data_IF_634156549121
#
_entry.id   IF_634156549121
#
_cell.length_a   1.000
_cell.length_b   1.000
_cell.length_c   1.000
_cell.angle_alpha   90.00
_cell.angle_beta   90.00
_cell.angle_gamma   90.00
#
_symmetry.space_group_name_H-M   'P 1'
#
loop_
_entity.id
_entity.type
_entity.pdbx_description
1 polymer ?
#
# COMPACT_ATOMS: atom_id res chain seq x y z
N UNK A 1 -7.89 2.84 -18.56
CA UNK A 1 -6.65 3.05 -17.89
C UNK A 1 -6.16 3.75 -16.56
N UNK A 2 -7.18 4.13 -16.15
CA UNK A 2 -6.82 4.87 -14.35
C UNK A 2 -6.84 4.07 -13.36
N UNK A 3 -6.48 3.15 -13.81
CA UNK A 3 -6.72 1.97 -12.50
C UNK A 3 -5.32 2.39 -12.01
N UNK A 4 -4.02 2.15 -12.91
CA UNK A 4 -2.89 2.32 -12.43
C UNK A 4 -2.54 3.40 -11.09
N UNK A 5 -3.19 4.24 -10.87
CA UNK A 5 -3.38 5.30 -9.91
C UNK A 5 -4.31 4.87 -9.00
N UNK A 6 -3.95 4.95 -8.18
CA UNK A 6 -5.05 5.23 -6.64
C UNK A 6 -4.67 5.66 -5.69
N UNK A 7 -5.96 6.06 -5.26
CA UNK A 7 -6.29 7.25 -3.68
C UNK A 7 -5.42 6.37 -2.72
N UNK A 8 -3.99 7.04 -2.24
CA UNK A 8 -3.45 6.93 -0.82
C UNK A 8 -3.91 7.57 0.36
N UNK A 9 -4.75 7.75 1.47
CA UNK A 9 -5.19 8.25 2.56
C UNK A 9 -4.36 8.66 3.29
N UNK A 10 -3.06 8.37 3.57
CA UNK A 10 -2.06 8.47 4.54
C UNK A 10 -1.86 10.04 3.92
N UNK A 11 -1.02 10.88 4.71
CA UNK A 11 -1.08 12.43 5.17
C UNK A 11 -1.88 13.04 4.01
N UNK A 12 -3.25 12.88 4.26
CA UNK A 12 -4.53 13.64 3.47
C UNK A 12 -4.76 14.64 4.43
N UNK A 13 -4.74 15.75 3.92
CA UNK A 13 -5.21 16.75 5.40
C UNK A 13 -6.83 16.62 5.29
N UNK A 14 -7.83 16.39 4.41
CA UNK A 14 -8.93 16.55 4.28
C UNK A 14 -9.19 15.33 3.48
N UNK A 15 -9.61 13.93 4.00
CA UNK A 15 -9.70 12.56 3.32
C UNK A 15 -10.98 12.92 2.73
N UNK A 16 -11.96 13.55 3.14
CA UNK A 16 -13.70 13.82 2.05
C UNK A 16 -12.85 14.34 0.87
N UNK A 17 -12.74 15.91 0.96
CA UNK A 17 -12.32 16.28 -0.20
C UNK A 17 -11.60 15.65 -1.22
N UNK A 18 -10.07 14.81 -0.87
CA UNK A 18 -9.25 13.80 -1.40
C UNK A 18 -10.06 12.80 -2.15
N UNK A 19 -11.44 11.94 -1.30
CA UNK A 19 -11.81 11.24 -2.40
C UNK A 19 -12.49 11.32 -3.00
N UNK A 20 -13.55 12.60 -2.83
CA UNK A 20 -14.03 13.10 -3.88
C UNK A 20 -13.30 13.73 -5.28
N UNK A 21 -12.00 14.15 -5.19
CA UNK A 21 -11.53 15.04 -5.75
C UNK A 21 -11.07 13.37 -6.88
N UNK A 22 -10.75 12.75 -5.97
CA UNK A 22 -9.60 11.45 -6.80
C UNK A 22 -11.13 10.89 -7.47
N UNK A 23 -12.30 10.45 -6.77
CA UNK A 23 -13.32 9.88 -7.84
C UNK A 23 -13.46 10.49 -9.32
N UNK A 24 -13.66 11.46 -8.83
CA UNK A 24 -14.04 12.99 -9.90
C UNK A 24 -12.75 12.55 -10.96
N UNK A 25 -11.73 12.58 -10.72
CA UNK A 25 -10.76 12.04 -11.66
C UNK A 25 -11.19 10.88 -12.58
N UNK A 26 -11.70 9.96 -12.01
CA UNK A 26 -11.75 8.52 -12.43
C UNK A 26 -11.04 7.36 -11.84
N UNK A 27 -10.54 7.69 -10.31
CA UNK A 27 -9.49 7.07 -10.00
C UNK A 27 -10.77 5.61 -9.39
N UNK A 28 -10.10 4.51 -9.40
CA UNK A 28 -11.23 3.50 -8.99
C UNK A 28 -10.78 2.28 -7.72
N UNK A 29 -10.03 3.15 -7.20
CA UNK A 29 -9.16 2.53 -5.83
C UNK A 29 -8.47 3.76 -5.07
N UNK A 30 -9.03 3.02 -3.74
CA UNK A 30 -8.74 3.77 -2.74
C UNK A 30 -8.08 2.77 -1.65
N UNK A 31 -6.60 3.40 -0.91
CA UNK A 31 -6.22 2.47 -0.02
C UNK A 31 -6.24 3.60 1.25
N UNK A 32 -6.30 2.80 2.19
CA UNK A 32 -6.73 3.71 3.97
C UNK A 32 -6.15 3.25 4.88
N UNK A 33 -6.10 3.45 6.17
CA UNK A 33 -5.97 2.52 7.23
C UNK A 33 -6.55 3.02 8.49
N UNK A 34 -7.08 2.18 9.88
CA UNK A 34 -7.49 2.25 10.91
C UNK A 34 -6.68 3.67 11.69
N UNK A 35 -5.36 3.65 11.74
CA UNK A 35 -4.55 4.54 11.81
C UNK A 35 -3.83 6.01 11.56
N UNK A 36 -5.13 6.32 10.01
CA UNK A 36 -5.15 7.33 9.11
C UNK A 36 -5.44 8.14 9.59
N UNK A 37 -5.01 9.79 9.54
CA UNK A 37 -5.76 10.44 10.09
C UNK A 37 -6.08 10.73 11.57
N UNK A 38 -5.13 10.38 12.35
CA UNK A 38 -5.39 9.82 13.53
C UNK A 38 -6.45 9.11 13.98
N UNK A 39 -6.56 8.33 13.35
CA UNK A 39 -7.95 7.08 13.41
C UNK A 39 -8.89 7.44 12.79
N UNK A 40 -9.19 8.35 12.18
CA UNK A 40 -10.59 9.21 11.67
C UNK A 40 -10.63 8.97 10.22
N UNK A 41 -9.69 7.91 9.29
CA UNK A 41 -9.91 7.92 8.14
C UNK A 41 -10.45 7.41 7.15
N UNK A 42 -11.09 6.55 7.61
CA UNK A 42 -11.84 5.33 6.98
C UNK A 42 -13.45 5.98 6.94
N UNK A 43 -14.17 6.55 8.29
CA UNK A 43 -15.45 6.75 8.36
C UNK A 43 -15.52 8.04 7.26
N UNK A 44 -14.88 8.75 7.01
CA UNK A 44 -15.73 9.96 5.68
C UNK A 44 -15.23 8.92 4.13
N UNK A 45 -14.76 8.29 3.84
CA UNK A 45 -15.01 7.61 2.69
C UNK A 45 -16.93 6.88 2.53
N UNK A 46 -16.95 6.64 3.93
CA UNK A 46 -18.66 5.86 3.25
C UNK A 46 -19.22 6.79 2.64
N UNK A 47 -19.62 7.85 2.74
CA UNK A 47 -20.65 8.78 1.52
C UNK A 47 -20.29 8.68 0.15
N UNK A 48 -19.43 8.51 -0.06
CA UNK A 48 -18.46 8.18 -1.86
C UNK A 48 -18.62 7.12 -1.69
N UNK A 49 -17.66 5.85 -1.13
CA UNK A 49 -18.46 4.67 -1.56
C UNK A 49 -20.05 4.34 -1.71
N UNK A 50 -20.77 4.49 -0.78
CA UNK A 50 -21.90 4.27 -0.90
C UNK A 50 -22.81 4.24 -2.84
N UNK A 51 -22.15 5.73 -2.56
CA UNK A 51 -22.56 6.49 -3.84
C UNK A 51 -21.71 5.77 -5.25
N UNK A 52 -20.85 5.05 -5.06
CA UNK A 52 -19.56 4.96 -5.85
C UNK A 52 -19.26 3.43 -5.70
N UNK A 53 -20.45 2.27 -5.68
CA UNK A 53 -19.69 0.50 -5.44
C UNK A 53 -18.47 0.32 -5.97
N UNK A 54 -18.51 0.49 -7.69
CA UNK A 54 -17.42 -0.02 -8.40
C UNK A 54 -15.64 0.82 -7.73
N UNK A 55 -15.96 1.14 -6.93
CA UNK A 55 -14.51 1.60 -6.41
C UNK A 55 -14.33 1.03 -5.25
N UNK A 56 -12.81 0.27 -5.79
CA UNK A 56 -12.22 -0.78 -4.76
C UNK A 56 -11.84 -0.29 -3.82
N UNK A 57 -11.73 -0.81 -2.18
CA UNK A 57 -11.07 -0.55 -1.51
C UNK A 57 -10.26 -1.04 -0.55
N UNK A 58 -8.98 -0.65 -0.31
CA UNK A 58 -8.25 -1.67 0.31
C UNK A 58 -7.92 -0.85 1.91
N UNK A 59 -7.99 -1.45 3.22
CA UNK A 59 -7.26 -1.33 4.50
C UNK A 59 -6.16 -1.89 5.23
N UNK A 60 -5.91 -1.87 6.04
CA UNK A 60 -4.77 -2.16 7.11
C UNK A 60 -4.97 -2.70 8.18
N UNK A 61 -4.85 -3.64 8.52
CA UNK A 61 -4.36 -4.56 10.29
C UNK A 61 -3.43 -4.41 10.87
N UNK A 62 -3.52 -4.16 12.15
CA UNK A 62 -1.97 -4.07 13.04
C UNK A 62 -1.93 -2.80 14.01
N UNK A 63 -1.83 -1.93 13.36
CA UNK A 63 -1.48 -0.50 14.23
C UNK A 63 -2.56 0.02 15.06
N UNK A 64 -2.60 -0.13 16.35
CA UNK A 64 -3.26 0.30 17.37
C UNK A 64 -3.50 1.87 17.46
N UNK A 65 -4.47 2.45 16.74
CA UNK A 65 -4.82 4.10 16.96
C UNK A 65 -5.04 4.47 18.29
N UNK A 66 -4.78 5.73 18.82
CA UNK A 66 -4.82 5.95 20.00
C UNK A 66 -6.52 6.38 20.28
N UNK A 67 -7.25 6.55 19.32
CA UNK A 67 -8.41 6.74 18.83
C UNK A 67 -9.51 5.22 19.46
N UNK A 68 -8.61 4.06 18.96
CA UNK A 68 -9.32 2.67 19.36
C UNK A 68 -9.15 1.73 20.19
N UNK A 69 -7.75 2.12 21.26
CA UNK A 69 -6.88 1.53 22.15
C UNK A 69 -8.14 0.99 23.01
N UNK A 70 -8.70 2.08 23.90
CA UNK A 70 -9.31 2.01 24.96
C UNK A 70 -10.80 1.37 24.95
N UNK A 71 -11.28 0.99 23.27
CA UNK A 71 -12.40 -0.06 22.95
C UNK A 71 -12.11 -1.09 22.56
N UNK A 72 -10.31 -1.60 22.34
CA UNK A 72 -10.11 -2.56 21.84
C UNK A 72 -9.68 -3.79 23.28
N UNK A 73 -9.32 -2.52 24.25
CA UNK A 73 -9.02 -3.14 25.53
C UNK A 73 -10.24 -3.64 26.73
N UNK A 74 -11.29 -2.78 26.44
CA UNK A 74 -12.67 -3.00 27.04
C UNK A 74 -13.37 -4.26 26.03
N UNK A 75 -12.95 -4.83 25.15
CA UNK A 75 -13.27 -5.84 24.15
C UNK A 75 -12.41 -6.80 24.42
N UNK A 76 -11.50 -6.59 25.44
CA UNK A 76 -10.87 -8.01 25.89
C UNK A 76 -9.46 -8.47 24.60
N UNK A 77 -9.65 -7.56 23.26
CA UNK A 77 -8.63 -8.17 22.13
C UNK A 77 -7.25 -7.23 22.31
N UNK A 78 -6.95 -6.52 23.20
CA UNK A 78 -5.79 -5.92 23.97
C UNK A 78 -5.63 -6.14 25.32
N UNK A 79 -4.39 -5.85 25.67
CA UNK A 79 -4.05 -6.49 27.38
C UNK A 79 -4.32 -4.97 27.81
N UNK A 80 -5.26 -4.82 28.96
CA UNK A 80 -4.96 -3.75 29.86
C UNK A 80 -3.46 -3.10 30.44
N UNK A 81 -3.62 -1.91 31.01
CA UNK A 81 -2.21 -1.74 30.82
C UNK A 81 -1.55 -0.39 30.02
N UNK A 82 -0.52 0.25 30.37
CA UNK A 82 0.38 0.75 29.61
C UNK A 82 0.88 -0.14 29.01
N UNK A 83 0.67 -0.63 27.85
CA UNK A 83 1.26 -1.29 26.87
C UNK A 83 1.86 -0.01 25.73
N UNK A 84 3.36 -0.26 25.75
CA UNK A 84 4.25 0.72 24.51
C UNK A 84 4.22 0.64 23.67
N UNK A 85 3.51 -0.44 23.00
CA UNK A 85 3.43 -1.20 21.50
C UNK A 85 1.79 -0.57 21.23
N UNK A 86 2.27 -0.07 20.20
CA UNK A 86 1.35 0.80 19.32
C UNK A 86 0.73 -0.50 17.97
N UNK A 87 1.23 -1.65 17.98
CA UNK A 87 0.91 -2.44 16.91
C UNK A 87 0.75 -3.73 17.77
N UNK A 88 -0.51 -4.69 16.89
CA UNK A 88 -0.62 -6.08 17.65
C UNK A 88 -1.60 -7.13 16.31
N UNK A 89 -0.82 -7.88 15.90
CA UNK A 89 -1.30 -8.68 14.92
C UNK A 89 -1.61 -10.57 15.49
N UNK A 90 -2.37 -10.30 16.49
CA UNK A 90 -2.67 -11.06 17.10
C UNK A 90 -4.09 -11.88 16.67
N UNK A 91 -4.66 -12.70 16.31
CA UNK A 91 -5.94 -13.13 15.60
C UNK A 91 -6.89 -12.50 15.80
N UNK A 92 -7.17 -12.89 17.38
CA UNK A 92 -8.56 -11.61 18.33
C UNK A 92 -8.42 -10.07 18.15
N UNK A 93 -7.65 -9.68 17.95
CA UNK A 93 -7.39 -8.14 17.62
C UNK A 93 -7.94 -7.65 15.86
N UNK A 94 -6.80 -8.59 15.37
CA UNK A 94 -7.11 -8.10 13.64
C UNK A 94 -8.59 -8.44 13.48
N UNK A 95 -9.85 -9.56 13.77
CA UNK A 95 -10.89 -9.88 13.42
C UNK A 95 -11.51 -8.53 14.62
N UNK A 96 -11.53 -7.71 15.63
CA UNK A 96 -11.78 -6.81 16.14
C UNK A 96 -11.75 -5.64 14.79
N UNK A 97 -10.40 -5.22 14.46
CA UNK A 97 -10.11 -4.33 13.56
C UNK A 97 -10.65 -4.42 12.43
N UNK A 98 -11.08 -5.46 11.79
CA UNK A 98 -11.75 -5.96 10.49
C UNK A 98 -13.26 -5.43 10.73
N UNK A 99 -13.24 -5.80 11.79
CA UNK A 99 -15.47 -5.52 11.97
C UNK A 99 -15.45 -4.49 12.60
N UNK A 100 -14.74 -3.43 13.04
CA UNK A 100 -14.48 -2.13 12.90
C UNK A 100 -14.40 -1.29 11.54
N UNK A 101 -13.66 -1.59 10.87
CA UNK A 101 -13.02 -1.02 9.80
C UNK A 101 -14.63 -1.20 8.31
N UNK A 102 -15.00 -2.61 8.43
CA UNK A 102 -16.52 -2.69 7.89
C UNK A 102 -17.36 -1.69 8.64
N UNK A 103 -17.24 -1.38 9.84
CA UNK A 103 -18.36 -0.60 9.98
C UNK A 103 -18.47 0.78 9.62
N UNK A 104 -17.18 1.03 9.57
CA UNK A 104 -16.85 2.55 9.63
C UNK A 104 -16.50 2.46 8.07
N UNK A 105 -16.59 1.85 6.80
CA UNK A 105 -16.27 1.85 5.90
C UNK A 105 -17.70 1.86 4.56
N UNK A 106 -19.14 1.13 5.85
CA UNK A 106 -19.96 0.90 5.56
C UNK A 106 -20.08 -0.57 4.77
N UNK A 107 -19.02 -0.91 4.16
CA UNK A 107 -18.69 -2.08 3.50
C UNK A 107 -17.59 -2.59 3.85
N UNK A 108 -17.56 -4.24 3.41
CA UNK A 108 -16.28 -4.83 3.82
C UNK A 108 -15.16 -4.44 2.29
N UNK A 109 -13.89 -4.50 3.00
CA UNK A 109 -12.46 -4.23 1.87
C UNK A 109 -12.83 -5.38 1.04
N UNK A 110 -12.25 -5.03 -0.49
CA UNK A 110 -11.83 -5.74 -0.98
C UNK A 110 -10.70 -6.44 -0.66
N UNK A 111 -9.68 -5.87 0.13
CA UNK A 111 -7.95 -6.23 -0.20
C UNK A 111 -7.67 -5.47 1.56
N UNK A 112 -7.26 -6.36 2.35
CA UNK A 112 -6.38 -6.06 4.11
C UNK A 112 -4.90 -6.45 3.72
N UNK A 113 -4.47 -5.20 4.67
CA UNK A 113 -2.77 -5.47 4.54
C UNK A 113 -2.01 -5.81 6.08
N UNK A 114 -1.47 -6.47 6.27
CA UNK A 114 -0.84 -6.28 7.79
C UNK A 114 -0.01 -5.39 7.60
N UNK A 115 0.04 -4.26 8.37
CA UNK A 115 0.57 -2.95 8.12
C UNK A 115 1.53 -2.94 9.15
N UNK A 116 2.52 -2.96 8.14
CA UNK A 116 4.24 -2.36 8.88
C UNK A 116 4.40 -3.71 9.73
N UNK A 117 4.81 -4.95 9.64
CA UNK A 117 4.74 -6.73 10.39
C UNK A 117 6.13 -5.83 11.17
N UNK A 118 7.22 -5.28 10.45
CA UNK A 118 8.41 -4.88 11.25
C UNK A 118 8.42 -4.09 12.30
N UNK A 119 6.76 -3.59 12.56
CA UNK A 119 6.70 -2.33 13.48
C UNK A 119 6.47 -3.23 15.07
N UNK A 120 7.62 -2.98 16.04
CA UNK A 120 7.42 -3.77 17.19
C UNK A 120 8.00 -5.42 17.36
N UNK A 121 8.55 -5.54 16.68
CA UNK A 121 9.34 -6.79 16.87
C UNK A 121 10.90 -6.90 16.42
N UNK A 122 11.75 -7.67 17.07
CA UNK A 122 12.97 -7.56 16.37
C UNK A 122 13.77 -8.56 15.93
N UNK A 123 12.73 -9.48 15.57
CA UNK A 123 13.87 -10.46 14.54
C UNK A 123 13.03 -11.02 13.72
N UNK A 124 13.50 -11.47 12.90
CA UNK A 124 13.11 -12.16 11.54
C UNK A 124 12.01 -13.21 11.89
N UNK A 125 11.91 -14.27 13.13
CA UNK A 125 11.57 -15.37 13.40
C UNK A 125 10.05 -14.86 13.95
N UNK A 126 10.37 -13.55 14.64
CA UNK A 126 9.14 -12.79 15.91
C UNK A 126 7.94 -12.07 14.62
N UNK A 127 8.54 -11.77 13.73
CA UNK A 127 7.99 -11.05 12.27
C UNK A 127 6.68 -12.13 11.76
N UNK A 128 7.94 -13.53 11.13
CA UNK A 128 6.95 -14.41 10.34
C UNK A 128 6.29 -15.13 11.40
N UNK A 129 6.57 -15.19 12.75
CA UNK A 129 5.58 -16.06 13.63
C UNK A 129 3.80 -14.70 13.73
N UNK A 130 4.05 -13.42 14.23
CA UNK A 130 3.47 -12.50 14.12
C UNK A 130 2.24 -12.60 12.71
N UNK A 131 3.08 -12.71 11.17
CA UNK A 131 2.30 -12.65 10.35
C UNK A 131 1.52 -14.31 9.92
N UNK A 132 2.22 -15.44 10.35
CA UNK A 132 1.55 -16.21 10.50
C UNK A 132 -0.28 -16.26 11.37
N UNK A 133 0.23 -15.83 12.43
CA UNK A 133 -1.19 -15.66 12.76
C UNK A 133 -2.41 -14.47 12.08
N UNK A 134 -1.23 -13.52 11.62
CA UNK A 134 -2.44 -12.17 10.74
C UNK A 134 -2.73 -12.90 9.55
N UNK A 135 -2.23 -13.80 9.23
CA UNK A 135 -2.56 -14.91 7.97
C UNK A 135 -3.84 -15.58 8.21
N UNK A 136 -3.69 -16.42 9.51
CA UNK A 136 -4.74 -17.40 9.65
C UNK A 136 -5.86 -16.78 10.21
N UNK A 137 -5.71 -15.17 10.26
CA UNK A 137 -7.15 -14.78 10.38
C UNK A 137 -7.81 -13.82 9.05
N UNK A 138 -6.63 -13.52 8.54
CA UNK A 138 -7.14 -12.92 7.35
C UNK A 138 -7.56 -13.88 6.23
N UNK A 139 -7.48 -15.16 6.33
CA UNK A 139 -7.39 -16.22 5.66
C UNK A 139 -8.57 -16.60 5.75
N UNK A 140 -9.37 -17.19 6.79
CA UNK A 140 -10.41 -17.42 7.11
C UNK A 140 -11.37 -16.08 6.77
N UNK A 141 -11.22 -15.18 7.05
CA UNK A 141 -12.49 -14.08 6.69
C UNK A 141 -12.52 -13.66 5.18
N UNK A 142 -11.42 -14.10 4.42
CA UNK A 142 -11.58 -14.14 3.08
C UNK A 142 -12.36 -15.60 2.57
N UNK A 143 -12.02 -17.12 3.49
CA UNK A 143 -12.86 -18.07 2.92
C UNK A 143 -14.18 -17.61 3.32
N UNK A 144 -14.64 -17.08 4.29
CA UNK A 144 -16.06 -16.17 4.76
C UNK A 144 -16.58 -15.78 3.95
N UNK A 145 -15.92 -14.86 2.65
CA UNK A 145 -16.26 -13.67 1.53
C UNK A 145 -16.10 -13.00 1.97
N UNK A 146 -15.90 -12.38 3.39
CA UNK A 146 -15.81 -11.13 3.75
C UNK A 146 -15.03 -10.21 3.27
N UNK A 147 -13.97 -10.83 2.93
CA UNK A 147 -12.47 -9.48 1.78
C UNK A 147 -12.24 -10.44 0.79
N UNK A 148 -11.84 -10.25 -0.36
CA UNK A 148 -11.64 -10.82 -1.34
C UNK A 148 -10.07 -11.36 -0.94
N UNK A 149 -9.11 -11.18 -0.53
CA UNK A 149 -7.96 -10.90 -0.18
C UNK A 149 -7.41 -10.11 0.74
N UNK A 150 -6.19 -10.44 1.02
CA UNK A 150 -4.70 -9.92 2.32
C UNK A 150 -3.58 -10.00 1.34
N UNK A 151 -3.07 -9.01 2.31
CA UNK A 151 -1.32 -8.97 1.82
C UNK A 151 -0.64 -7.92 2.66
N UNK A 152 0.68 -8.03 2.92
CA UNK A 152 1.50 -7.26 3.09
C UNK A 152 2.08 -5.96 2.87
N UNK A 153 1.82 -4.82 3.95
CA UNK A 153 2.29 -3.33 3.35
C UNK A 153 2.72 -3.13 4.48
N UNK A 154 4.22 -3.01 3.50
CA UNK A 154 6.05 -2.80 4.75
C UNK A 154 6.27 -1.42 4.20
N UNK A 155 7.07 -0.99 5.56
CA UNK A 155 8.09 0.04 5.05
C UNK A 155 9.44 -0.25 4.51
N UNK A 156 9.83 -0.94 5.68
CA UNK A 156 11.29 -1.53 5.57
C UNK A 156 11.62 -2.86 5.69
N UNK A 157 10.13 -3.85 5.80
CA UNK A 157 10.90 -5.47 6.00
C UNK A 157 11.52 -5.75 4.54
N UNK A 158 10.87 -5.50 3.59
CA UNK A 158 11.34 -6.45 2.22
C UNK A 158 12.97 -5.63 2.03
N UNK A 159 13.41 -4.31 2.59
CA UNK A 159 14.92 -3.66 2.15
C UNK A 159 15.71 -3.92 3.39
N UNK A 160 15.14 -4.33 4.15
CA UNK A 160 16.17 -4.60 5.30
C UNK A 160 16.19 -6.12 5.15
N UNK A 161 15.37 -6.72 4.10
CA UNK A 161 15.98 -8.47 4.11
C UNK A 161 15.12 -9.26 5.66
N UNK A 162 14.54 -8.67 6.16
CA UNK A 162 13.86 -8.79 7.17
C UNK A 162 12.89 -10.46 6.75
N UNK A 163 12.27 -10.16 5.84
CA UNK A 163 11.45 -11.29 5.46
C UNK A 163 11.66 -11.09 3.91
N UNK A 164 11.18 -11.87 3.06
CA UNK A 164 10.85 -11.61 1.36
C UNK A 164 9.47 -12.27 1.18
N UNK A 165 9.29 -11.79 -0.53
CA UNK A 165 7.73 -11.81 -1.03
C UNK A 165 7.88 -13.42 -0.92
N UNK A 166 8.91 -14.22 -1.02
CA UNK A 166 8.78 -15.64 -1.32
C UNK A 166 8.88 -16.30 0.45
N UNK A 167 9.26 -15.43 1.43
CA UNK A 167 8.50 -16.11 2.59
C UNK A 167 7.33 -15.83 3.15
N UNK A 168 6.92 -14.79 2.54
CA UNK A 168 5.20 -14.54 2.28
C UNK A 168 4.88 -15.24 2.06
N UNK A 169 4.71 -15.38 0.66
CA UNK A 169 3.75 -16.56 -0.53
C UNK A 169 3.96 -18.56 0.61
N UNK A 170 5.67 -18.29 0.98
CA UNK A 170 5.36 -19.81 1.43
C UNK A 170 4.89 -19.50 2.78
N UNK A 171 4.47 -18.66 3.85
CA UNK A 171 3.75 -18.63 4.74
C UNK A 171 1.75 -18.60 4.21
N UNK A 172 1.60 -18.07 3.46
CA UNK A 172 0.54 -17.96 2.99
C UNK A 172 -0.13 -19.62 2.42
N UNK A 173 0.77 -20.17 1.88
CA UNK A 173 0.80 -21.77 1.53
C UNK A 173 0.56 -22.25 2.55
N UNK A 174 1.38 -22.67 3.44
CA UNK A 174 1.25 -23.30 5.02
C UNK A 174 -0.10 -23.08 5.44
N UNK A 175 -0.58 -21.47 5.48
CA UNK A 175 -1.74 -21.16 5.91
C UNK A 175 -3.34 -21.46 5.20
N UNK A 176 -3.19 -21.41 4.11
CA UNK A 176 -4.11 -21.71 3.62
C UNK A 176 -4.33 -22.52 2.34
N UNK A 177 -3.79 -22.83 2.01
CA UNK A 177 -3.01 -23.98 0.92
C UNK A 177 -3.07 -23.43 -0.15
N UNK A 178 -3.15 -24.08 -1.42
CA UNK A 178 -2.73 -23.88 -2.65
C UNK A 178 -3.66 -23.09 -2.97
N UNK A 179 -4.81 -22.83 -2.45
CA UNK A 179 -5.41 -21.74 -3.05
C UNK A 179 -5.93 -20.56 -2.25
N UNK A 180 -4.63 -20.48 -1.64
CA UNK A 180 -4.56 -19.14 -0.78
C UNK A 180 -4.71 -17.47 -1.13
N UNK A 181 -5.72 -16.57 -0.48
CA UNK A 181 -6.17 -15.22 -0.65
C UNK A 181 -5.07 -14.55 -0.37
N UNK A 182 -3.78 -14.50 -0.41
CA UNK A 182 -2.52 -13.79 -0.11
C UNK A 182 -2.88 -13.40 -1.70
N UNK A 183 -2.83 -11.84 -1.99
CA UNK A 183 -2.96 -11.22 -3.33
C UNK A 183 -2.06 -10.38 -3.79
N UNK A 184 -1.48 -9.44 -2.39
CA UNK A 184 -0.74 -8.06 -2.74
C UNK A 184 0.12 -8.08 -2.05
N UNK A 185 1.57 -7.53 -2.32
CA UNK A 185 2.51 -6.67 -1.30
C UNK A 185 2.18 -5.14 -1.77
N UNK A 186 2.36 -4.55 -0.74
CA UNK A 186 2.51 -2.60 -0.65
C UNK A 186 4.06 -2.43 -0.25
N UNK A 187 4.27 -1.48 -0.93
CA UNK A 187 5.86 -1.02 -0.80
C UNK A 187 6.63 0.14 -1.23
N UNK A 188 7.56 1.18 -0.58
CA UNK A 188 7.86 2.19 -0.95
C UNK A 188 8.35 1.78 -2.50
N UNK A 189 8.09 2.54 -3.52
CA UNK A 189 8.58 2.81 -4.29
C UNK A 189 8.82 3.92 -5.38
N UNK A 190 9.85 4.82 -5.52
CA UNK A 190 9.84 6.31 -6.02
C UNK A 190 11.47 6.06 -6.36
N UNK A 191 11.72 7.56 -7.06
CA UNK A 191 13.16 7.86 -7.75
C UNK A 191 14.25 8.15 -6.60
N UNK A 192 13.35 8.22 -4.87
CA UNK A 192 14.34 7.68 -4.16
C UNK A 192 14.50 6.48 -3.66
N UNK A 193 13.71 5.13 -3.78
CA UNK A 193 13.24 4.39 -3.49
C UNK A 193 13.45 3.10 -4.72
N UNK A 194 14.52 3.29 -5.77
CA UNK A 194 14.71 2.68 -6.56
C UNK A 194 15.28 1.08 -6.75
N UNK A 195 16.29 0.46 -5.96
CA UNK A 195 16.18 -0.65 -5.22
C UNK A 195 15.06 -1.37 -5.62
N UNK A 196 14.64 -1.74 -5.41
CA UNK A 196 13.32 -2.45 -6.15
C UNK A 196 13.22 -2.46 -7.53
N UNK A 197 13.04 -1.63 -8.47
CA UNK A 197 13.32 -1.62 -9.57
C UNK A 197 14.43 -2.08 -9.78
N UNK A 198 15.36 -1.39 -9.62
CA UNK A 198 16.82 -2.27 -9.97
C UNK A 198 16.98 -3.54 -9.99
N UNK A 199 16.79 -4.61 -8.62
CA UNK A 199 16.78 -5.47 -8.65
C UNK A 199 15.55 -6.30 -10.10
N UNK A 200 14.60 -5.64 -9.76
CA UNK A 200 14.11 -6.25 -10.69
C UNK A 200 14.36 -6.28 -12.15
N UNK A 201 14.85 -5.37 -12.60
CA UNK A 201 15.79 -5.20 -14.11
C UNK A 201 16.35 -6.40 -14.20
N UNK A 202 16.89 -6.67 -13.26
CA UNK A 202 18.07 -7.67 -13.16
C UNK A 202 17.12 -9.75 -12.92
N UNK A 203 16.49 -9.30 -12.86
CA UNK A 203 15.33 -10.64 -12.21
C UNK A 203 15.58 -10.96 -10.97
N UNK A 204 16.07 -9.90 -10.04
CA UNK A 204 15.51 -10.49 -9.06
C UNK A 204 15.01 -9.20 -7.83
N UNK A 205 14.83 -9.44 -6.49
CA UNK A 205 14.14 -8.66 -5.79
C UNK A 205 12.54 -8.67 -5.47
N UNK A 206 12.17 -7.53 -4.58
CA UNK A 206 10.79 -8.04 -4.28
C UNK A 206 9.87 -7.63 -4.90
N UNK A 207 9.58 -6.76 -6.28
CA UNK A 207 8.93 -6.81 -7.46
C UNK A 207 9.24 -8.02 -8.57
N UNK A 208 10.11 -8.40 -8.79
CA UNK A 208 10.38 -9.60 -9.19
C UNK A 208 9.57 -10.99 -8.87
N UNK A 209 9.98 -11.12 -7.64
CA UNK A 209 9.44 -12.03 -6.77
C UNK A 209 7.60 -12.20 -6.69
N UNK A 210 7.19 -10.90 -6.52
CA UNK A 210 5.63 -10.70 -6.70
C UNK A 210 5.34 -10.74 -7.81
N UNK A 211 6.08 -10.59 -8.97
CA UNK A 211 5.97 -10.92 -10.50
C UNK A 211 5.80 -12.54 -10.54
N UNK A 212 5.92 -13.08 -10.09
CA UNK A 212 6.64 -14.27 -10.38
C UNK A 212 5.43 -15.21 -9.54
N UNK A 213 5.43 -14.88 -8.41
CA UNK A 213 3.74 -15.17 -7.53
C UNK A 213 1.96 -14.91 -8.00
N UNK A 214 2.73 -14.08 -9.30
CA UNK A 214 1.28 -13.73 -9.84
C UNK A 214 0.45 -12.61 -8.45
N UNK A 215 1.35 -11.49 -6.94
CA UNK A 215 0.94 -10.63 -6.81
C UNK A 215 0.94 -9.44 -7.41
N UNK A 216 -0.16 -8.43 -6.66
CA UNK A 216 -0.26 -6.69 -7.11
C UNK A 216 0.27 -6.42 -6.26
N UNK A 217 1.27 -5.71 -7.04
CA UNK A 217 2.54 -4.79 -6.36
C UNK A 217 1.59 -3.42 -6.26
N UNK A 218 1.71 -2.36 -4.84
CA UNK A 218 1.53 -1.31 -4.73
C UNK A 218 2.37 -0.31 -4.20
N UNK A 219 2.72 0.17 -5.14
CA UNK A 219 3.43 1.59 -4.80
C UNK A 219 2.82 2.54 -3.79
N UNK A 220 3.98 2.38 -2.74
CA UNK A 220 3.86 3.47 -1.61
C UNK A 220 5.17 4.81 -1.80
N UNK A 221 4.17 5.80 -1.40
CA UNK A 221 5.58 7.39 -1.19
C UNK A 221 5.92 7.64 -2.56
N UNK A 222 5.40 7.66 -3.72
CA UNK A 222 6.04 7.63 -4.91
C UNK A 222 6.55 8.77 -5.24
N UNK A 223 5.85 9.72 -4.46
CA UNK A 223 6.46 11.26 -4.64
C UNK A 223 7.16 11.72 -3.47
N UNK A 224 7.68 10.96 -2.21
CA UNK A 224 8.15 11.23 -1.17
C UNK A 224 7.31 12.11 -0.31
N UNK A 225 5.92 11.59 -0.28
CA UNK A 225 5.35 12.85 0.26
C UNK A 225 4.88 14.18 -0.17
N UNK A 226 5.34 14.51 -1.22
CA UNK A 226 5.24 15.73 -2.31
C UNK A 226 6.80 15.99 -2.24
N UNK A 227 7.14 15.83 -1.67
CA UNK A 227 8.73 16.28 -1.58
C UNK A 227 9.55 16.54 -2.90
N UNK A 228 9.81 15.28 -3.27
CA UNK A 228 10.30 14.66 -4.75
C UNK A 228 10.42 16.00 -5.74
N UNK A 229 8.70 15.98 -6.23
CA UNK A 229 9.19 17.06 -7.42
C UNK A 229 9.87 18.10 -7.31
N UNK A 230 9.78 18.75 -5.86
CA UNK A 230 10.54 20.39 -5.83
C UNK A 230 12.25 19.87 -5.93
N UNK A 231 12.25 19.15 -5.76
CA UNK A 231 13.80 18.44 -5.50
C UNK A 231 14.15 18.18 -6.77
N UNK A 232 13.35 17.96 -8.00
CA UNK A 232 14.32 17.28 -9.20
C UNK A 232 14.37 18.33 -10.35
N UNK A 233 15.63 18.40 -10.72
CA UNK A 233 16.80 19.23 -11.56
C UNK A 233 15.89 18.88 -13.16
N UNK A 234 15.86 19.96 -13.43
CA UNK A 234 15.29 19.98 -15.49
C UNK A 234 16.04 18.87 -16.05
N UNK A 235 17.26 18.58 -15.84
CA UNK A 235 18.35 17.56 -16.36
C UNK A 235 17.75 16.31 -16.09
N UNK A 236 17.24 16.04 -15.03
CA UNK A 236 16.55 14.79 -14.87
C UNK A 236 15.31 14.08 -15.31
N UNK A 237 14.19 15.83 -15.16
CA UNK A 237 13.55 15.76 -15.73
C UNK A 237 13.19 15.26 -17.15
N UNK A 238 14.13 16.19 -18.14
CA UNK A 238 14.50 15.98 -19.50
C UNK A 238 15.02 14.57 -19.50
N UNK A 239 15.93 14.03 -18.63
CA UNK A 239 16.24 12.62 -19.44
C UNK A 239 15.24 11.94 -19.01
N UNK A 240 13.76 11.70 -18.05
CA UNK A 240 13.21 10.64 -18.03
C UNK A 240 12.29 11.32 -19.23
N UNK A 241 11.59 12.16 -19.35
CA UNK A 241 10.81 12.42 -20.48
C UNK A 241 10.90 14.48 -20.59
N UNK A 242 11.46 14.56 -21.90
CA UNK A 242 11.51 16.09 -22.18
C UNK A 242 10.00 17.14 -21.95
N UNK A 243 8.83 16.44 -22.11
CA UNK A 243 7.72 16.78 -22.37
C UNK A 243 6.75 16.82 -20.96
N UNK A 244 7.48 15.96 -19.88
CA UNK A 244 6.82 15.78 -18.76
C UNK A 244 6.81 17.12 -17.83
N UNK A 245 6.02 17.41 -16.91
CA UNK A 245 6.38 18.09 -15.45
C UNK A 245 6.95 17.13 -14.43
N UNK A 246 7.69 17.69 -13.25
CA UNK A 246 8.42 16.70 -12.40
C UNK A 246 7.84 15.93 -11.73
N UNK A 247 6.53 15.83 -11.53
CA UNK A 247 5.39 14.83 -10.99
C UNK A 247 4.66 13.98 -11.60
N UNK A 248 4.96 13.98 -13.19
CA UNK A 248 4.65 13.09 -14.28
C UNK A 248 5.70 12.47 -14.54
N UNK A 249 6.50 12.79 -14.38
CA UNK A 249 8.46 12.19 -14.87
C UNK A 249 8.26 11.15 -13.69
N UNK A 250 8.44 12.16 -12.49
CA UNK A 250 8.33 10.68 -10.91
C UNK A 250 8.06 9.59 -10.90
N UNK A 251 6.20 9.85 -11.29
CA UNK A 251 4.92 9.08 -11.62
C UNK A 251 5.44 8.12 -12.83
N UNK A 252 6.40 8.56 -13.89
CA UNK A 252 6.38 7.99 -14.95
C UNK A 252 7.41 6.79 -14.62
N UNK A 253 8.20 7.10 -13.77
CA UNK A 253 9.23 6.21 -13.42
C UNK A 253 9.00 4.91 -12.80
N UNK A 254 7.83 5.24 -11.77
CA UNK A 254 7.39 4.39 -11.15
C UNK A 254 6.34 3.45 -11.63
N UNK A 255 5.46 4.05 -12.26
CA UNK A 255 4.61 3.27 -13.38
C UNK A 255 5.08 2.50 -14.44
N UNK A 256 6.39 2.29 -14.52
CA UNK A 256 7.29 2.19 -15.52
C UNK A 256 7.87 0.34 -15.16
N UNK A 257 8.18 0.57 -13.78
CA UNK A 257 8.70 -1.00 -12.87
C UNK A 257 8.20 -1.82 -13.31
N UNK A 258 9.05 -3.23 -13.53
CA UNK A 258 8.17 -4.55 -13.42
C UNK A 258 7.26 -4.71 -12.75
N UNK A 259 6.18 -5.37 -13.08
CA UNK A 259 4.93 -6.02 -12.18
C UNK A 259 4.12 -4.78 -11.31
N UNK A 260 4.44 -3.58 -11.86
CA UNK A 260 4.02 -2.14 -10.77
C UNK A 260 2.13 -2.80 -10.96
N UNK A 261 1.13 -2.81 -10.54
CA UNK A 261 -0.10 -2.64 -10.43
C UNK A 261 -1.02 -1.74 -10.03
N UNK A 262 -0.49 -0.74 -8.65
CA UNK A 262 -1.05 0.63 -8.90
C UNK A 262 0.14 1.31 -8.00
N UNK A 263 -0.13 2.59 -8.01
CA UNK A 263 0.71 3.81 -7.74
C UNK A 263 0.02 4.73 -6.44
N UNK A 264 0.39 4.52 -5.77
CA UNK A 264 -0.83 5.52 -4.34
C UNK A 264 -0.36 6.89 -4.44
N UNK A 265 -0.95 8.09 -4.70
CA UNK A 265 -0.88 9.54 -4.48
C UNK A 265 -2.18 9.60 -3.55
N UNK A 266 -1.81 10.57 -2.36
CA UNK A 266 -2.59 11.48 -1.48
C UNK A 266 -2.91 12.91 -2.30
N UNK A 267 -3.40 12.58 -3.12
CA UNK A 267 -3.77 13.94 -4.42
C UNK A 267 -4.97 14.20 -3.60
N UNK A 268 -5.14 15.95 -3.58
CA UNK A 268 -6.17 16.38 -2.69
C UNK A 268 -7.17 17.48 -4.01
N UNK A 269 -6.64 17.54 -4.79
CA UNK A 269 -7.05 18.54 -5.68
C UNK A 269 -7.18 18.23 -7.24
N UNK A 270 -8.19 18.37 -7.98
CA UNK A 270 -8.38 18.32 -9.32
C UNK A 270 -7.24 18.14 -10.71
N UNK A 271 -6.72 19.60 -10.25
CA UNK A 271 -4.99 19.83 -10.57
C UNK A 271 -4.10 19.11 -10.48
N UNK A 272 -3.66 18.03 -8.96
CA UNK A 272 -2.98 17.59 -8.51
C UNK A 272 -3.33 16.32 -9.86
N UNK A 273 -4.64 15.78 -9.41
CA UNK A 273 -5.23 14.66 -10.37
C UNK A 273 -4.86 14.58 -12.02
N UNK A 274 -5.27 15.72 -12.47
CA UNK A 274 -4.90 16.29 -13.93
C UNK A 274 -3.61 15.99 -14.01
N UNK A 275 -2.31 16.39 -13.28
CA UNK A 275 -1.40 16.19 -13.61
C UNK A 275 -0.59 14.93 -13.21
N UNK A 276 -1.17 13.96 -12.50
CA UNK A 276 -0.69 12.73 -12.39
C UNK A 276 -1.26 11.53 -13.20
N UNK A 277 -2.81 11.73 -13.79
CA UNK A 277 -3.36 11.60 -14.56
C UNK A 277 -2.60 11.60 -16.35
N UNK A 278 -1.75 13.02 -16.40
CA UNK A 278 -0.89 13.17 -17.42
C UNK A 278 0.57 12.08 -17.33
N UNK A 279 0.70 11.65 -16.79
CA UNK A 279 2.05 10.42 -16.56
C UNK A 279 1.33 8.90 -16.96
N UNK A 280 -0.14 8.44 -16.71
CA UNK A 280 -0.34 7.44 -17.31
C UNK A 280 -0.63 7.47 -18.66
N UNK A 281 -0.93 8.72 -19.06
CA UNK A 281 -1.30 8.48 -20.85
C UNK A 281 0.35 8.31 -21.56
N UNK A 282 1.35 8.68 -20.85
CA UNK A 282 2.57 8.47 -21.46
C UNK A 282 2.76 6.75 -21.57
N UNK A 283 3.92 6.92 -23.02
CA UNK A 283 4.31 5.82 -22.98
C UNK A 283 5.25 5.09 -21.60
N UNK A 284 5.01 3.75 -21.61
CA UNK A 284 5.90 3.15 -20.36
C UNK A 284 7.62 3.33 -20.64
N UNK A 285 8.85 3.68 -19.98
CA UNK A 285 9.80 3.69 -20.23
C UNK A 285 10.17 2.39 -20.35
N UNK A 286 11.28 2.31 -21.27
CA UNK A 286 11.73 0.68 -21.60
C UNK A 286 13.07 0.33 -20.49
N UNK A 287 13.41 -0.47 -20.70
CA UNK A 287 13.92 -1.17 -19.22
C UNK A 287 15.60 -0.67 -19.11
N UNK A 288 15.95 -0.42 -20.41
CA UNK A 288 17.14 0.32 -21.04
C UNK A 288 17.05 1.62 -20.31
N UNK A 289 15.90 2.49 -20.85
CA UNK A 289 16.02 3.80 -20.33
C UNK A 289 15.76 3.49 -18.72
N UNK A 290 14.81 2.60 -18.08
CA UNK A 290 15.14 3.08 -16.39
C UNK A 290 15.96 2.55 -16.00
N UNK A 291 17.19 2.06 -16.35
CA UNK A 291 18.74 1.67 -16.15
C UNK A 291 19.43 2.35 -16.18
N UNK A 292 19.43 3.31 -17.12
CA UNK A 292 19.74 5.25 -17.47
C UNK A 292 19.05 5.88 -16.39
N UNK A 293 18.15 5.92 -15.79
CA UNK A 293 17.75 6.98 -14.74
C UNK A 293 18.25 6.49 -13.60
N UNK A 294 18.06 4.91 -12.79
CA UNK A 294 19.00 4.10 -11.99
C UNK A 294 20.40 5.24 -12.00
N UNK A 295 20.91 4.40 -12.68
CA UNK A 295 22.78 4.50 -13.04
C UNK A 295 22.79 6.07 -12.55
N UNK A 296 22.34 7.52 -13.36
CA UNK A 296 22.43 8.68 -12.81
C UNK A 296 21.79 9.11 -11.55
N UNK A 297 21.04 8.28 -10.72
CA UNK A 297 20.13 8.36 -9.40
C UNK A 297 21.63 7.90 -8.68
N UNK A 298 22.41 6.83 -8.65
CA UNK A 298 23.57 6.44 -7.76
C UNK A 298 22.83 5.20 -6.84
N UNK A 299 21.76 4.13 -7.40
CA UNK A 299 20.96 3.34 -6.44
C UNK A 299 21.60 2.20 -6.82
#
# INVERSE_FOLDING_TARGET
MSGALALGTYRCRDVSTAVSAAVAAGVEWIDTAPNYAQGVAETPLRPVLDRHPQVGISTKVGFVSAADRQAAISAGVLPGGRSERDHCLSRPYIAWQLALSHARLGRAPELVFAHNPEHGTGSRDEVLRSLASAFEEMESTADAGTIRGYGVATWTGLSSGLFTVSDLVSLAQRVGGPHHHFHAVQMPVSLVHLGPVAAALEGAGPLHQAREAGLDVFASAPLDGGALPGLMTPDLVRLIDPSATPVQAALLVVLSAPGMSRVLLSASTPAHWADALGAVARERLSPEHLRKVIDVLGT
#
